data_IF_802910756192
#
_entry.id   IF_802910756192
#
_cell.length_a   1.000
_cell.length_b   1.000
_cell.length_c   1.000
_cell.angle_alpha   90.00
_cell.angle_beta   90.00
_cell.angle_gamma   90.00
#
_symmetry.space_group_name_H-M   'P 1'
#
loop_
_entity.id
_entity.type
_entity.pdbx_description
1 polymer ?
#
# COMPACT_ATOMS: atom_id res chain seq x y z
N UNK A 1 -23.78 -15.85 1.67
CA UNK A 1 -22.38 -15.44 1.64
C UNK A 1 -21.07 -15.14 0.49
N UNK A 2 -21.18 -16.84 0.06
CA UNK A 2 -19.92 -16.76 -0.91
C UNK A 2 -20.53 -16.06 -2.16
N UNK A 3 -21.66 -16.09 -2.32
CA UNK A 3 -22.14 -15.40 -3.81
C UNK A 3 -22.33 -13.85 -4.04
N UNK A 4 -22.53 -13.46 -3.05
CA UNK A 4 -22.45 -12.05 -2.90
C UNK A 4 -20.86 -11.79 -3.00
N UNK A 5 -20.48 -12.12 -2.11
CA UNK A 5 -18.68 -11.64 -2.26
C UNK A 5 -18.06 -11.94 -3.78
N UNK A 6 -18.88 -13.36 -4.76
CA UNK A 6 -18.05 -14.02 -5.94
C UNK A 6 -18.58 -12.26 -6.80
N UNK A 7 -20.02 -11.95 -6.95
CA UNK A 7 -20.39 -10.92 -7.66
C UNK A 7 -19.86 -9.56 -7.63
N UNK A 8 -19.47 -9.20 -5.96
CA UNK A 8 -18.47 -7.85 -5.69
C UNK A 8 -17.29 -7.88 -6.45
N UNK A 9 -16.73 -9.00 -6.02
CA UNK A 9 -15.09 -9.43 -6.69
C UNK A 9 -15.42 -9.40 -8.33
N UNK A 10 -16.00 -9.75 -9.05
CA UNK A 10 -16.74 -9.53 -10.47
C UNK A 10 -16.94 -7.94 -10.59
N UNK A 11 -17.46 -7.49 -9.78
CA UNK A 11 -17.47 -5.68 -10.33
C UNK A 11 -16.02 -4.83 -9.47
N UNK A 12 -15.30 -5.56 -8.75
CA UNK A 12 -14.04 -5.01 -8.44
C UNK A 12 -13.41 -5.09 -9.97
N UNK A 13 -13.69 -6.59 -10.70
CA UNK A 13 -12.36 -6.50 -11.47
C UNK A 13 -13.09 -5.27 -12.81
N UNK A 14 -14.62 -5.26 -13.07
CA UNK A 14 -14.71 -5.11 -13.98
C UNK A 14 -14.34 -3.42 -14.15
N UNK A 15 -14.38 -2.72 -12.67
CA UNK A 15 -14.25 -1.10 -12.38
C UNK A 15 -12.70 -0.96 -12.60
N UNK A 16 -11.97 -1.86 -11.88
CA UNK A 16 -10.17 -1.64 -12.50
C UNK A 16 -10.28 -2.02 -13.90
N UNK A 17 -10.46 -2.76 -14.49
CA UNK A 17 -10.26 -3.37 -15.80
C UNK A 17 -10.90 -1.66 -16.70
N UNK A 18 -11.67 -1.05 -16.07
CA UNK A 18 -12.71 -0.08 -17.19
C UNK A 18 -12.08 1.82 -16.78
N UNK A 19 -11.06 1.53 -15.67
CA UNK A 19 -10.44 2.75 -15.16
C UNK A 19 -9.22 3.02 -15.38
N UNK A 20 -9.29 3.55 -16.77
CA UNK A 20 -7.61 4.32 -17.05
C UNK A 20 -6.64 4.85 -16.09
N UNK A 21 -7.20 5.44 -15.07
CA UNK A 21 -6.39 6.24 -14.09
C UNK A 21 -5.72 4.94 -13.28
N UNK A 22 -6.97 3.94 -12.75
CA UNK A 22 -6.12 3.08 -11.63
C UNK A 22 -5.32 1.95 -12.36
N UNK A 23 -5.36 1.63 -13.64
CA UNK A 23 -4.30 0.93 -14.48
C UNK A 23 -2.91 1.68 -14.28
N UNK A 24 -2.89 2.91 -15.16
CA UNK A 24 -1.74 3.62 -14.82
C UNK A 24 -1.37 3.81 -13.29
N UNK A 25 -1.85 4.41 -12.59
CA UNK A 25 -0.84 3.62 -11.22
C UNK A 25 -0.71 2.60 -10.44
N UNK A 26 -1.73 1.21 -11.27
CA UNK A 26 -0.71 0.20 -10.98
C UNK A 26 0.43 0.01 -11.82
N UNK A 27 0.61 0.44 -12.93
CA UNK A 27 2.17 -0.10 -13.52
C UNK A 27 3.04 0.81 -13.29
N UNK A 28 2.47 2.51 -13.03
CA UNK A 28 3.42 3.51 -12.67
C UNK A 28 5.09 2.98 -11.97
N UNK A 29 4.63 2.58 -11.25
CA UNK A 29 6.08 2.11 -10.05
C UNK A 29 6.80 0.71 -10.89
N UNK A 30 6.06 0.12 -11.57
CA UNK A 30 6.97 -1.06 -12.57
C UNK A 30 7.31 -0.15 -13.25
N UNK A 31 7.14 0.77 -14.26
CA UNK A 31 7.71 1.52 -15.44
C UNK A 31 8.81 2.36 -14.75
N UNK A 32 8.52 2.54 -13.56
CA UNK A 32 9.89 3.70 -12.24
C UNK A 32 10.90 2.51 -12.22
N UNK A 33 10.34 1.48 -11.37
CA UNK A 33 11.74 0.33 -11.21
C UNK A 33 12.63 0.15 -12.19
N UNK A 34 11.67 -0.20 -13.70
CA UNK A 34 12.77 -0.21 -14.90
C UNK A 34 13.17 0.70 -15.67
N UNK A 35 12.74 2.14 -15.59
CA UNK A 35 13.46 3.47 -16.06
C UNK A 35 14.81 3.51 -14.75
N UNK A 36 14.94 3.36 -13.22
CA UNK A 36 15.85 3.26 -12.76
C UNK A 36 16.61 2.41 -12.88
N UNK A 37 16.45 1.29 -13.09
CA UNK A 37 17.63 0.19 -13.45
C UNK A 37 18.05 0.42 -14.32
N UNK A 38 17.78 1.12 -15.73
CA UNK A 38 17.80 0.80 -17.17
C UNK A 38 18.92 2.75 -16.99
N UNK A 39 18.65 3.48 -16.10
CA UNK A 39 19.10 5.13 -16.07
C UNK A 39 20.77 4.33 -15.44
N UNK A 40 20.89 3.89 -14.33
CA UNK A 40 21.88 2.97 -13.59
C UNK A 40 23.05 2.34 -14.18
N UNK A 41 21.85 1.11 -15.42
CA UNK A 41 22.98 0.71 -15.93
C UNK A 41 24.13 1.28 -16.86
N UNK A 42 23.36 2.20 -17.65
CA UNK A 42 23.80 3.01 -18.51
C UNK A 42 25.15 3.85 -17.52
N UNK A 43 24.84 4.17 -16.65
CA UNK A 43 25.78 5.25 -15.65
C UNK A 43 26.71 3.85 -14.99
N UNK A 44 26.95 2.95 -15.14
CA UNK A 44 27.95 1.84 -15.05
C UNK A 44 27.96 1.74 -13.30
N UNK A 45 26.82 2.49 -12.48
CA UNK A 45 26.92 2.89 -10.86
C UNK A 45 26.28 1.98 -10.19
N UNK A 46 25.71 1.05 -10.67
CA UNK A 46 24.76 0.04 -10.18
C UNK A 46 25.32 -0.53 -8.94
N UNK A 47 25.69 -0.04 -7.60
CA UNK A 47 26.41 -0.81 -6.48
C UNK A 47 24.94 -1.33 -5.53
N UNK A 48 25.09 -2.62 -4.72
CA UNK A 48 24.34 -3.13 -3.88
C UNK A 48 23.09 -2.24 -2.94
N UNK A 49 24.38 -0.81 -2.41
CA UNK A 49 23.52 -0.28 -1.78
C UNK A 49 22.21 0.80 -2.49
N UNK A 50 22.39 0.92 -4.03
CA UNK A 50 21.62 1.81 -4.48
C UNK A 50 20.14 0.66 -5.14
N UNK A 51 20.81 -0.48 -5.45
CA UNK A 51 19.52 -1.08 -5.85
C UNK A 51 18.81 -1.46 -4.49
N UNK A 52 19.39 -1.37 -3.52
CA UNK A 52 18.52 -1.51 -2.08
C UNK A 52 17.58 -0.17 -1.85
N UNK A 53 18.32 0.55 -2.17
CA UNK A 53 17.78 2.21 -2.23
C UNK A 53 16.40 2.33 -3.15
N UNK A 54 16.56 1.86 -4.27
CA UNK A 54 16.00 2.12 -5.16
C UNK A 54 14.79 1.08 -5.10
N UNK A 55 14.52 0.07 -4.02
CA UNK A 55 13.93 -0.83 -4.07
C UNK A 55 12.97 -0.31 -2.78
N UNK A 56 13.37 -0.19 -1.87
CA UNK A 56 12.77 1.06 -0.54
C UNK A 56 11.70 1.62 -1.43
N UNK A 57 12.76 2.54 -2.30
CA UNK A 57 11.84 3.57 -2.95
C UNK A 57 10.45 3.38 -3.48
N UNK A 58 10.51 1.84 -5.13
CA UNK A 58 10.09 1.84 -5.67
C UNK A 58 8.63 1.19 -5.37
N UNK A 59 9.21 0.69 -4.01
CA UNK A 59 7.95 -0.34 -2.92
C UNK A 59 7.06 0.62 -2.22
N UNK A 60 7.84 1.87 -1.74
CA UNK A 60 6.94 2.59 -0.97
C UNK A 60 6.34 3.55 -1.94
N UNK A 61 6.30 3.83 -3.15
CA UNK A 61 5.84 4.37 -4.37
C UNK A 61 4.38 3.34 -5.19
N UNK A 62 4.99 1.79 -5.04
CA UNK A 62 4.02 1.23 -5.33
C UNK A 62 2.94 0.93 -4.26
N UNK A 63 3.32 0.53 -2.87
CA UNK A 63 2.40 0.84 -1.50
C UNK A 63 1.24 1.87 -2.22
N UNK A 64 1.47 2.66 -2.32
CA UNK A 64 1.06 4.15 -2.31
C UNK A 64 -0.07 4.41 -3.13
N UNK A 65 0.29 3.97 -4.46
CA UNK A 65 -0.14 4.65 -5.77
C UNK A 65 -0.69 3.13 -6.16
N UNK A 66 -0.14 2.13 -6.14
CA UNK A 66 -0.90 0.81 -6.81
C UNK A 66 -1.77 0.09 -5.95
N UNK A 67 -1.10 0.25 -4.59
CA UNK A 67 -2.06 -0.66 -3.84
C UNK A 67 -3.32 0.37 -2.67
N UNK A 68 -2.70 1.74 -2.50
CA UNK A 68 -3.62 2.50 -1.56
C UNK A 68 -4.23 3.45 -2.23
N UNK A 69 -4.22 3.94 -3.29
CA UNK A 69 -4.76 5.23 -4.04
C UNK A 69 -6.05 4.25 -4.89
N UNK A 70 -6.15 2.93 -5.55
CA UNK A 70 -7.28 2.55 -5.72
C UNK A 70 -8.30 2.21 -5.24
N UNK A 71 -8.28 1.95 -3.69
CA UNK A 71 -9.29 1.81 -2.55
C UNK A 71 -9.92 2.83 -2.56
N UNK A 72 -9.58 4.06 -1.87
CA UNK A 72 -9.95 5.69 -1.53
C UNK A 72 -10.60 5.93 -3.24
N UNK A 73 -10.12 5.95 -3.91
CA UNK A 73 -10.99 6.43 -5.09
C UNK A 73 -12.03 5.53 -5.60
N UNK A 74 -12.37 3.95 -5.36
CA UNK A 74 -13.03 2.88 -5.74
C UNK A 74 -14.43 3.35 -4.93
N UNK A 75 -14.31 3.41 -3.54
CA UNK A 75 -14.95 3.66 -2.38
C UNK A 75 -15.64 5.22 -2.46
N UNK A 76 -14.71 5.82 -2.90
CA UNK A 76 -15.24 7.72 -2.62
C UNK A 76 -16.55 7.67 -4.11
N UNK A 77 -15.79 6.84 -5.43
CA UNK A 77 -16.98 6.77 -6.33
C UNK A 77 -17.93 6.42 -6.49
N UNK A 78 -17.86 5.20 -5.68
CA UNK A 78 -19.19 4.49 -5.70
C UNK A 78 -19.97 5.18 -4.39
N UNK A 79 -19.45 5.96 -3.38
CA UNK A 79 -20.17 7.11 -2.60
C UNK A 79 -20.85 8.34 -3.47
N UNK A 80 -20.19 8.60 -4.03
CA UNK A 80 -20.55 10.07 -5.11
C UNK A 80 -21.63 9.64 -5.64
N UNK A 81 -21.86 8.27 -6.49
CA UNK A 81 -22.90 8.15 -7.12
C UNK A 81 -23.13 6.87 -6.44
N UNK A 82 -23.81 6.71 -5.25
CA UNK A 82 -24.86 6.24 -4.68
C UNK A 82 -24.50 4.64 -4.70
N UNK A 83 -23.70 4.29 -5.27
CA UNK A 83 -23.73 2.84 -5.38
C UNK A 83 -23.80 2.34 -4.50
N UNK A 84 -22.58 2.46 -2.75
CA UNK A 84 -22.85 2.19 -1.99
C UNK A 84 -23.64 1.73 -0.97
N UNK A 85 -24.82 2.92 -1.27
CA UNK A 85 -26.19 3.13 -0.15
C UNK A 85 -27.16 1.67 -0.82
N UNK A 86 -27.34 1.77 -2.73
CA UNK A 86 -27.86 0.89 -3.47
C UNK A 86 -27.12 -0.65 -2.97
N UNK A 87 -26.22 -0.82 -2.47
CA UNK A 87 -25.34 -2.28 -2.48
C UNK A 87 -26.06 -2.46 -1.11
N UNK A 88 -25.91 -1.71 0.10
CA UNK A 88 -26.41 -2.22 1.47
C UNK A 88 -28.28 -2.01 1.41
N UNK A 89 -29.04 -1.38 1.39
CA UNK A 89 -30.22 -1.48 0.83
C UNK A 89 -30.44 -3.14 0.01
N UNK A 90 -29.51 -3.44 -1.11
CA UNK A 90 -29.65 -4.95 -1.57
C UNK A 90 -29.39 -5.89 -0.60
N UNK A 91 -29.23 -5.51 1.04
CA UNK A 91 -28.43 -6.61 1.63
C UNK A 91 -27.07 -7.11 1.99
N UNK A 92 -26.45 -6.17 0.77
CA UNK A 92 -24.39 -6.66 1.31
C UNK A 92 -24.43 -6.71 2.41
N UNK A 93 -23.40 -6.89 3.11
CA UNK A 93 -22.98 -7.04 4.43
C UNK A 93 -21.57 -5.77 4.48
N UNK A 94 -21.69 -5.15 5.29
CA UNK A 94 -20.23 -4.19 5.28
C UNK A 94 -18.90 -4.86 5.53
N UNK A 95 -18.97 -6.18 5.77
CA UNK A 95 -17.68 -6.91 5.81
C UNK A 95 -17.42 -7.31 4.76
N UNK A 96 -18.33 -7.98 3.96
CA UNK A 96 -18.01 -8.65 2.01
C UNK A 96 -18.01 -7.43 1.45
N UNK A 97 -18.73 -6.35 1.69
CA UNK A 97 -17.73 -5.33 0.76
C UNK A 97 -16.43 -4.68 1.14
N UNK A 98 -16.17 -4.43 2.33
CA UNK A 98 -14.75 -4.15 2.50
C UNK A 98 -13.35 -5.27 2.22
N UNK A 99 -14.23 -7.01 2.40
CA UNK A 99 -13.39 -7.41 1.50
C UNK A 99 -12.98 -7.57 0.20
N UNK A 100 -14.32 -7.61 -0.24
CA UNK A 100 -14.24 -7.21 -2.01
C UNK A 100 -13.26 -5.86 -2.66
N UNK A 101 -12.88 -4.83 -1.40
CA UNK A 101 -12.28 -3.66 -2.11
C UNK A 101 -10.84 -3.97 -1.83
N UNK A 102 -10.78 -4.72 -0.66
CA UNK A 102 -9.26 -5.28 -0.51
C UNK A 102 -8.57 -6.33 -1.39
N UNK A 103 -9.33 -7.27 -1.60
CA UNK A 103 -9.13 -8.53 -2.52
C UNK A 103 -7.90 -8.53 -3.39
N UNK A 104 -8.24 -7.46 -4.63
CA UNK A 104 -7.39 -6.95 -5.45
C UNK A 104 -6.50 -5.82 -5.14
N UNK A 105 -6.58 -4.77 -4.78
CA UNK A 105 -4.95 -4.59 -3.93
C UNK A 105 -3.94 -5.37 -3.04
N UNK A 106 -4.51 -6.52 -2.16
CA UNK A 106 -3.64 -7.65 -1.56
C UNK A 106 -3.08 -8.43 -2.94
N UNK A 107 -3.96 -8.67 -3.91
CA UNK A 107 -3.14 -9.51 -5.26
C UNK A 107 -1.88 -8.57 -5.44
N UNK A 108 -2.39 -7.03 -5.96
CA UNK A 108 -1.39 -6.41 -6.34
C UNK A 108 -0.38 -6.00 -5.68
N UNK A 109 -0.54 -5.83 -4.30
CA UNK A 109 0.63 -5.70 -2.94
C UNK A 109 1.86 -7.21 -3.31
N UNK A 110 1.16 -8.46 -3.54
CA UNK A 110 1.57 -9.47 -3.73
C UNK A 110 2.68 -9.43 -4.74
N UNK A 111 2.03 -9.24 -5.93
CA UNK A 111 2.77 -9.13 -6.86
C UNK A 111 3.61 -8.14 -7.56
N UNK A 112 3.63 -6.53 -6.73
CA UNK A 112 4.59 -5.68 -6.58
C UNK A 112 5.75 -5.95 -5.86
N UNK A 113 5.72 -6.45 -4.52
CA UNK A 113 6.37 -7.03 -3.47
C UNK A 113 7.41 -8.25 -4.29
N UNK A 114 6.92 -9.16 -5.00
CA UNK A 114 7.75 -9.97 -5.69
C UNK A 114 8.38 -9.80 -7.10
N UNK A 115 7.84 -8.77 -7.90
CA UNK A 115 8.22 -8.26 -9.12
C UNK A 115 9.35 -7.31 -9.39
N UNK A 116 9.03 -6.00 -8.04
CA UNK A 116 10.40 -5.52 -8.25
C UNK A 116 11.92 -5.43 -7.91
N UNK A 117 12.15 -6.47 -6.62
CA UNK A 117 12.99 -7.08 -6.41
C UNK A 117 13.78 -7.54 -7.18
N UNK A 118 12.80 -8.06 -8.36
CA UNK A 118 13.61 -9.27 -9.38
C UNK A 118 13.66 -8.54 -10.31
N UNK A 119 13.12 -7.19 -10.95
CA UNK A 119 13.51 -6.11 -11.77
C UNK A 119 14.82 -5.60 -11.44
N UNK A 120 15.20 -5.56 -10.36
CA UNK A 120 16.30 -5.26 -9.69
C UNK A 120 17.25 -5.87 -9.56
N UNK A 121 16.95 -7.01 -9.70
CA UNK A 121 17.87 -8.07 -9.39
C UNK A 121 18.40 -8.44 -8.59
N UNK A 122 17.97 -8.17 -7.42
CA UNK A 122 18.06 -8.19 -5.99
C UNK A 122 17.92 -9.82 -5.23
N UNK A 123 19.19 -9.96 -5.02
CA UNK A 123 18.94 -11.50 -4.45
C UNK A 123 18.74 -10.78 -3.17
N UNK A 124 17.55 -11.86 -2.32
CA UNK A 124 16.77 -11.90 -1.17
C UNK A 124 16.67 -12.80 -0.55
N UNK A 125 16.89 -13.98 -0.82
CA UNK A 125 16.79 -15.77 -0.96
C UNK A 125 16.89 -15.51 0.94
N UNK A 126 17.23 -15.37 1.17
CA UNK A 126 18.03 -15.89 2.45
C UNK A 126 16.97 -15.02 3.57
N UNK A 127 16.41 -13.77 3.27
CA UNK A 127 15.48 -12.96 4.05
C UNK A 127 13.80 -13.08 3.75
N UNK A 128 13.75 -13.94 2.30
CA UNK A 128 12.64 -13.05 1.36
C UNK A 128 11.07 -13.48 2.62
N UNK A 129 11.00 -14.71 3.65
CA UNK A 129 10.16 -14.30 4.91
C UNK A 129 9.90 -13.24 5.67
N UNK A 130 11.17 -12.50 6.18
CA UNK A 130 10.59 -11.37 6.94
C UNK A 130 10.48 -10.24 6.29
N UNK A 131 11.09 -10.12 4.74
CA UNK A 131 10.96 -8.97 3.87
C UNK A 131 9.30 -9.40 3.63
N UNK A 132 8.76 -10.55 3.33
CA UNK A 132 7.47 -10.39 2.48
C UNK A 132 5.99 -10.20 3.49
N UNK A 133 6.80 -10.76 5.22
CA UNK A 133 6.02 -10.43 6.09
C UNK A 133 5.33 -9.06 6.28
N UNK A 134 6.77 -8.06 6.46
CA UNK A 134 6.76 -6.60 6.67
C UNK A 134 6.08 -5.46 5.99
N UNK A 135 6.70 -6.20 4.32
CA UNK A 135 5.48 -5.56 3.33
C UNK A 135 4.38 -5.53 3.14
N UNK A 136 3.90 -6.67 3.25
CA UNK A 136 2.48 -7.07 3.43
C UNK A 136 2.26 -6.60 4.50
N UNK A 137 2.80 -6.45 5.69
CA UNK A 137 1.89 -6.21 7.01
C UNK A 137 1.88 -4.20 7.12
N UNK A 138 3.10 -3.60 6.15
CA UNK A 138 2.64 -2.16 5.66
C UNK A 138 1.70 -2.13 4.92
N UNK A 139 1.61 -3.33 3.86
CA UNK A 139 0.43 -3.16 2.74
C UNK A 139 -1.00 -2.89 3.51
N UNK A 140 -1.04 -3.51 4.28
CA UNK A 140 -2.29 -3.40 4.91
C UNK A 140 -2.89 -2.34 5.95
N UNK A 141 -1.91 -1.55 6.50
CA UNK A 141 -2.10 0.03 6.74
C UNK A 141 -2.38 0.82 5.90
N UNK A 142 -1.73 0.49 4.36
CA UNK A 142 -1.76 1.20 3.87
C UNK A 142 -2.97 1.37 2.76
N UNK A 143 -3.41 0.10 3.01
CA UNK A 143 -5.20 0.01 2.60
C UNK A 143 -5.87 -0.02 3.50
N UNK A 144 -5.88 -0.28 5.12
CA UNK A 144 -6.49 0.64 5.49
C UNK A 144 -6.90 1.96 6.24
N UNK A 145 -5.94 3.03 5.71
CA UNK A 145 -5.61 4.52 5.53
C UNK A 145 -6.11 5.01 4.33
N UNK A 146 -5.94 4.19 3.44
CA UNK A 146 -6.97 4.47 1.83
C UNK A 146 -7.97 4.20 2.01
N UNK A 147 -8.78 3.17 3.01
CA UNK A 147 -10.08 2.60 2.70
C UNK A 147 -10.80 4.04 3.73
N UNK A 148 -10.32 3.84 4.59
CA UNK A 148 -10.94 5.21 5.56
C UNK A 148 -11.04 6.87 4.54
N UNK A 149 -9.75 6.91 4.16
CA UNK A 149 -10.14 8.71 3.51
C UNK A 149 -11.58 7.82 2.53
N UNK A 150 -11.21 7.10 2.13
CA UNK A 150 -12.72 6.62 0.60
C UNK A 150 -14.09 6.89 1.65
N UNK A 151 -14.10 6.38 2.86
CA UNK A 151 -15.17 6.15 3.25
C UNK A 151 -15.31 7.51 3.97
N UNK A 152 -14.51 8.39 4.36
CA UNK A 152 -14.87 9.86 5.07
C UNK A 152 -15.36 10.56 3.91
N UNK A 153 -14.60 10.49 2.82
CA UNK A 153 -14.61 11.14 1.60
C UNK A 153 -15.80 11.38 1.12
N UNK A 154 -16.65 12.66 0.70
CA UNK A 154 -17.79 12.74 -0.36
C UNK A 154 -17.67 12.55 -2.06
N UNK A 155 -16.80 12.79 -1.92
CA UNK A 155 -16.47 12.68 -3.99
C UNK A 155 -15.50 12.56 -4.20
N UNK A 156 -15.15 11.41 -5.61
CA UNK A 156 -13.93 10.73 -5.81
C UNK A 156 -12.51 11.88 -5.58
N UNK A 157 -12.65 13.10 -6.07
CA UNK A 157 -11.94 14.19 -6.40
C UNK A 157 -11.30 14.52 -4.52
N UNK A 158 -12.78 14.44 -3.76
CA UNK A 158 -11.78 14.93 -2.30
C UNK A 158 -10.98 13.63 -2.14
N UNK A 159 -11.20 12.84 -2.08
CA UNK A 159 -10.55 11.42 -2.16
C UNK A 159 -9.39 11.74 -2.29
N UNK A 160 -9.10 11.88 -3.99
CA UNK A 160 -7.92 12.20 -4.24
C UNK A 160 -7.03 13.19 -2.99
N UNK A 161 -7.49 14.29 -3.18
CA UNK A 161 -7.28 15.17 -2.36
C UNK A 161 -6.48 15.43 -0.99
N UNK A 162 -7.16 14.32 -0.11
CA UNK A 162 -6.92 13.81 0.97
C UNK A 162 -5.47 12.57 0.62
N UNK A 163 -5.66 11.85 0.19
CA UNK A 163 -4.98 10.76 -0.41
C UNK A 163 -3.49 11.46 -0.70
N UNK A 164 -3.25 11.88 -1.76
CA UNK A 164 -2.22 12.69 -1.91
C UNK A 164 -1.01 12.87 -1.52
N UNK A 165 -1.55 13.67 -0.42
CA UNK A 165 -0.43 14.25 0.62
C UNK A 165 -0.22 12.60 2.10
N UNK A 166 -0.72 11.97 2.44
CA UNK A 166 -0.39 10.82 2.95
C UNK A 166 0.01 9.41 1.98
N UNK A 167 0.46 10.08 0.44
CA UNK A 167 1.01 8.83 -0.21
C UNK A 167 2.97 9.74 -0.67
N UNK A 168 2.15 10.82 -0.38
CA UNK A 168 3.45 11.53 -0.77
C UNK A 168 4.54 11.52 0.72
N UNK A 169 4.02 11.42 2.01
CA UNK A 169 4.64 11.25 3.38
C UNK A 169 5.03 9.97 3.35
N UNK A 170 4.01 9.02 2.80
CA UNK A 170 4.62 7.46 3.12
C UNK A 170 5.63 7.03 2.02
N UNK A 171 6.31 7.77 0.90
CA UNK A 171 7.18 7.88 0.32
C UNK A 171 8.45 8.40 0.50
N UNK A 172 8.18 9.58 1.31
CA UNK A 172 9.46 10.85 1.67
C UNK A 172 9.87 9.96 3.00
N UNK A 173 9.30 9.26 4.14
CA UNK A 173 9.49 8.58 5.44
C UNK A 173 10.77 7.71 5.15
N UNK A 174 10.72 6.55 4.06
CA UNK A 174 11.62 5.80 4.04
C UNK A 174 12.90 6.79 4.12
N UNK A 175 13.17 7.84 2.63
CA UNK A 175 13.78 8.45 2.01
C UNK A 175 14.62 9.33 3.18
N UNK A 176 14.09 9.75 4.11
CA UNK A 176 14.48 10.44 5.31
C UNK A 176 15.70 9.65 6.32
N UNK A 177 15.32 8.74 6.29
CA UNK A 177 15.69 7.71 6.99
C UNK A 177 17.18 7.51 6.77
N UNK A 178 18.29 7.92 8.15
CA UNK A 178 19.39 7.65 7.91
C UNK A 178 20.57 9.10 7.94
N UNK A 179 19.64 10.52 7.16
CA UNK A 179 19.44 11.90 7.37
C UNK A 179 20.27 12.13 8.70
N UNK A 180 19.16 12.00 9.51
CA UNK A 180 19.43 12.85 10.77
C UNK A 180 18.62 11.72 12.19
N UNK A 181 19.30 11.84 13.15
CA UNK A 181 18.29 11.04 14.76
C UNK A 181 17.49 11.33 14.75
N UNK A 182 16.95 12.79 14.92
CA UNK A 182 15.23 13.02 14.64
C UNK A 182 14.93 12.35 13.11
N UNK A 183 15.10 12.49 12.20
CA UNK A 183 14.21 11.69 11.65
C UNK A 183 14.21 10.10 11.17
N UNK A 184 15.46 9.58 12.22
CA UNK A 184 15.27 8.00 12.53
C UNK A 184 14.28 8.02 13.19
N UNK A 185 14.17 8.39 14.01
CA UNK A 185 12.92 8.73 15.34
C UNK A 185 11.84 8.76 14.91
N UNK A 186 11.33 9.67 13.73
CA UNK A 186 10.00 9.52 13.08
C UNK A 186 9.47 8.32 12.12
N UNK A 187 10.83 8.02 11.72
CA UNK A 187 10.74 6.46 10.45
C UNK A 187 10.19 5.41 11.86
N UNK A 188 10.98 5.42 12.91
CA UNK A 188 10.99 4.40 13.20
C UNK A 188 9.05 3.93 14.01
N UNK A 189 9.05 5.62 14.30
CA UNK A 189 7.37 5.28 14.89
C UNK A 189 6.45 5.31 13.59
N UNK A 190 7.08 5.76 12.56
CA UNK A 190 6.00 5.49 11.44
C UNK A 190 5.34 4.06 10.90
N UNK A 191 4.47 3.96 10.31
CA UNK A 191 3.99 3.13 9.87
C UNK A 191 4.86 2.37 8.71
N UNK A 192 5.85 3.24 8.00
CA UNK A 192 6.56 2.42 7.04
C UNK A 192 8.35 2.43 8.15
N UNK A 193 8.23 2.18 9.44
CA UNK A 193 9.66 2.39 9.77
C UNK A 193 9.69 0.66 9.69
N UNK A 194 9.58 -0.24 10.23
CA UNK A 194 9.47 -1.43 10.16
C UNK A 194 10.18 -2.21 8.04
N UNK A 195 9.27 -1.39 7.48
CA UNK A 195 9.43 -1.71 6.49
C UNK A 195 10.76 -1.07 5.60
N UNK A 196 10.92 0.24 6.19
CA UNK A 196 12.07 0.78 5.96
C UNK A 196 13.38 -0.21 5.96
N UNK A 197 13.81 -0.28 7.50
CA UNK A 197 14.57 -1.05 8.43
C UNK A 197 14.80 -2.48 7.77
N UNK A 198 13.57 -3.70 7.60
CA UNK A 198 13.53 -4.66 6.99
C UNK A 198 14.45 -4.74 5.59
N UNK A 199 14.05 -3.48 4.61
CA UNK A 199 14.62 -3.27 3.26
C UNK A 199 16.21 -3.04 3.12
N UNK A 200 16.34 -1.92 4.34
CA UNK A 200 17.61 -1.11 4.22
C UNK A 200 18.53 -2.37 5.24
N UNK A 201 17.75 -3.42 5.69
CA UNK A 201 19.10 -4.52 6.34
C UNK A 201 18.74 -5.94 6.04
N UNK A 202 18.38 -5.79 4.63
CA UNK A 202 18.35 -7.35 4.33
C UNK A 202 19.02 -8.43 4.88
N UNK A 203 20.39 -8.40 4.69
CA UNK A 203 21.61 -9.03 5.64
C UNK A 203 21.73 -9.51 6.87
N UNK A 204 21.31 -8.35 7.68
CA UNK A 204 21.31 -8.49 9.15
C UNK A 204 20.31 -8.52 9.94
N UNK A 205 18.82 -8.38 9.61
CA UNK A 205 17.59 -7.87 9.57
C UNK A 205 17.20 -9.17 10.94
N UNK A 206 17.14 -8.56 11.75
CA UNK A 206 16.76 -9.54 13.22
C UNK A 206 15.63 -8.40 13.89
N UNK A 207 14.59 -9.64 14.14
CA UNK A 207 13.25 -8.80 14.62
C UNK A 207 13.30 -8.58 16.05
N UNK A 208 14.52 -9.56 17.28
CA UNK A 208 14.96 -8.62 18.35
C UNK A 208 15.08 -7.13 18.36
N UNK A 209 15.61 -6.74 16.87
CA UNK A 209 16.05 -5.38 17.45
C UNK A 209 15.11 -4.68 16.67
N UNK A 210 14.03 -4.67 16.26
CA UNK A 210 13.20 -4.23 15.77
C UNK A 210 11.48 -4.04 16.34
N UNK A 211 11.71 -4.47 17.52
CA UNK A 211 10.51 -4.58 18.68
C UNK A 211 9.53 -2.86 18.85
N UNK A 212 10.37 -2.13 18.61
CA UNK A 212 9.52 -0.55 18.75
C UNK A 212 8.80 -0.46 17.40
N UNK A 213 9.63 -0.68 16.12
CA UNK A 213 9.09 -0.61 14.87
C UNK A 213 7.78 -1.73 14.40
N UNK A 214 8.00 -2.54 14.87
CA UNK A 214 6.77 -3.78 14.95
C UNK A 214 5.56 -3.41 15.91
N UNK A 215 6.02 -2.95 16.75
CA UNK A 215 4.53 -2.44 17.82
C UNK A 215 4.11 -1.37 17.08
N UNK A 216 5.12 -0.22 16.38
CA UNK A 216 4.44 0.91 15.69
C UNK A 216 3.51 0.48 14.60
N UNK A 217 3.65 -0.67 13.92
CA UNK A 217 3.44 -1.32 12.68
C UNK A 217 2.13 -1.58 13.23
N UNK A 218 1.77 -2.71 14.57
CA UNK A 218 0.85 -3.03 14.68
C UNK A 218 -0.21 -2.24 15.51
N UNK A 219 0.23 -0.98 16.35
CA UNK A 219 -0.38 0.18 16.41
C UNK A 219 -1.24 0.81 15.34
N UNK A 220 -0.49 0.95 14.35
CA UNK A 220 -1.07 1.88 13.06
C UNK A 220 -2.38 0.90 12.58
N UNK A 221 -2.16 -0.41 12.28
CA UNK A 221 -3.10 -1.53 11.86
C UNK A 221 -4.30 -1.34 12.72
N UNK A 222 -4.37 -1.53 14.44
CA UNK A 222 -5.13 -1.84 15.03
C UNK A 222 -6.14 -0.26 14.73
N UNK A 223 -5.50 1.06 15.14
CA UNK A 223 -5.90 2.11 14.52
C UNK A 223 -6.75 2.62 13.56
N UNK A 224 -6.15 1.75 12.34
CA UNK A 224 -6.78 2.10 11.05
C UNK A 224 -8.08 0.91 10.77
N UNK A 225 -7.64 -0.15 11.62
CA UNK A 225 -8.83 -0.67 11.31
C UNK A 225 -10.01 -0.93 12.73
N UNK A 226 -9.79 0.17 14.04
CA UNK A 226 -11.28 0.48 14.38
C UNK A 226 -11.67 1.90 13.92
N UNK A 227 -10.99 2.55 13.48
CA UNK A 227 -11.23 3.67 12.51
C UNK A 227 -12.44 3.16 11.21
N UNK A 228 -12.01 2.39 10.56
CA UNK A 228 -12.74 1.65 9.44
C UNK A 228 -13.56 1.06 9.58
N UNK A 229 -14.24 0.31 10.79
CA UNK A 229 -15.12 -0.16 11.42
C UNK A 229 -16.54 0.82 11.88
N UNK A 230 -15.06 1.69 12.30
CA UNK A 230 -16.71 2.83 13.10
C UNK A 230 -17.34 3.61 11.85
N UNK A 231 -15.96 4.11 11.46
CA UNK A 231 -16.88 4.38 10.15
C UNK A 231 -17.99 3.96 8.97
N UNK A 232 -17.57 2.17 9.09
CA UNK A 232 -18.60 1.72 8.06
C UNK A 232 -19.79 1.74 8.79
N UNK A 233 -19.84 1.58 10.03
CA UNK A 233 -21.46 1.46 10.84
C UNK A 233 -21.75 2.36 10.64
N UNK A 234 -21.51 3.78 10.63
CA UNK A 234 -22.22 5.19 10.43
C UNK A 234 -22.84 5.39 8.70
N UNK A 235 -22.68 4.27 7.44
CA UNK A 235 -22.92 4.13 6.38
C UNK A 235 -24.07 3.43 5.87
N UNK A 236 -24.53 2.17 7.28
CA UNK A 236 -25.76 2.01 7.05
C UNK A 236 -26.71 2.82 7.83
#
# INVERSE_FOLDING_TARGET
MFNQLKSLLWLRKRVIKSNKTIILQILLPLGFAFLYKHINEIQGTLTNSMKVNLLVNCLALSLSLSVGNPISTIVSEEKEKNILRTLFLSGVNSTNYILSVLFYPVLISLVMTTAIPRILELNIETHYGPYLIVSFGTALVMMLINLFIGLISKTQVSAQVISLPVSMISMFIPMLSGISKDFDNVTKYSYMGLFTKSINQLETFKWHNQVASSLSLLVWLLFFTALTILQSKRLR
#
